data_IF_177381126867
#
_entry.id   IF_177381126867
#
_cell.length_a   1.000
_cell.length_b   1.000
_cell.length_c   1.000
_cell.angle_alpha   90.00
_cell.angle_beta   90.00
_cell.angle_gamma   90.00
#
_symmetry.space_group_name_H-M   'P 1'
#
loop_
_entity.id
_entity.type
_entity.pdbx_description
1 polymer ?
#
# COMPACT_ATOMS: atom_id res chain seq x y z
N UNK A 1 -3.81 12.91 -6.42
CA UNK A 1 -2.57 13.32 -7.69
C UNK A 1 -1.65 14.67 -6.89
N UNK A 2 -2.43 15.59 -6.67
CA UNK A 2 -1.65 17.42 -5.71
C UNK A 2 -0.87 16.32 -5.07
N UNK A 3 -0.73 15.51 -3.80
CA UNK A 3 0.08 15.39 -2.52
C UNK A 3 1.56 14.73 -3.58
N UNK A 4 1.01 13.66 -4.54
CA UNK A 4 2.28 12.80 -5.04
C UNK A 4 3.22 13.48 -6.00
N UNK A 5 2.44 14.67 -7.00
CA UNK A 5 3.31 16.27 -7.27
C UNK A 5 3.98 16.82 -6.42
N UNK A 6 3.58 17.26 -5.89
CA UNK A 6 4.29 18.06 -4.51
C UNK A 6 5.68 17.18 -3.45
N UNK A 7 4.74 15.76 -3.54
CA UNK A 7 6.40 15.54 -2.53
C UNK A 7 7.11 14.45 -3.38
N UNK A 8 6.71 13.91 -3.75
CA UNK A 8 7.65 12.71 -4.76
C UNK A 8 7.53 13.00 -5.97
N UNK A 9 9.23 12.30 -6.38
CA UNK A 9 10.13 12.46 -7.55
C UNK A 9 9.29 11.78 -8.51
N UNK A 10 8.09 11.77 -9.30
CA UNK A 10 7.66 10.77 -10.11
C UNK A 10 8.31 10.96 -11.04
N UNK A 11 8.88 9.78 -12.13
CA UNK A 11 9.36 10.15 -13.57
C UNK A 11 8.54 10.64 -14.51
N UNK A 12 8.96 11.36 -15.64
CA UNK A 12 8.08 12.63 -16.48
C UNK A 12 7.63 11.11 -17.32
N UNK A 13 8.28 10.00 -17.72
CA UNK A 13 7.91 8.95 -18.33
C UNK A 13 7.15 8.13 -17.66
N UNK A 14 5.69 8.22 -17.68
CA UNK A 14 4.82 6.97 -17.74
C UNK A 14 4.75 5.08 -18.83
N UNK A 15 4.51 4.51 -17.72
CA UNK A 15 4.91 3.13 -18.23
C UNK A 15 3.80 2.18 -18.36
N UNK A 16 2.99 2.26 -18.98
CA UNK A 16 1.94 1.22 -19.04
C UNK A 16 1.82 -0.43 -19.53
N UNK A 17 2.94 -0.87 -19.92
CA UNK A 17 3.25 -2.33 -19.91
C UNK A 17 4.64 -2.63 -19.44
N UNK A 18 4.85 -3.89 -19.12
CA UNK A 18 5.86 -4.41 -18.16
C UNK A 18 7.56 -4.22 -19.45
N UNK A 19 6.90 -4.69 -20.94
CA UNK A 19 7.66 -4.13 -21.91
C UNK A 19 8.53 -3.16 -22.06
N UNK A 20 7.73 -1.99 -21.83
CA UNK A 20 8.07 -0.88 -21.53
C UNK A 20 9.39 -0.26 -20.55
N UNK A 21 9.33 -0.99 -19.64
CA UNK A 21 9.92 -1.06 -18.56
C UNK A 21 11.64 -1.73 -19.06
N UNK A 22 11.50 -2.76 -19.50
CA UNK A 22 12.81 -3.04 -19.61
C UNK A 22 13.25 -3.02 -21.48
N UNK A 23 12.48 -1.80 -22.07
CA UNK A 23 13.12 -1.55 -23.39
C UNK A 23 14.66 -0.61 -22.98
N UNK A 24 14.72 -0.04 -22.24
CA UNK A 24 15.79 0.58 -21.89
C UNK A 24 16.61 0.56 -20.84
N UNK A 25 17.62 1.52 -20.51
CA UNK A 25 18.45 2.17 -19.46
C UNK A 25 17.34 3.02 -18.35
N UNK A 26 16.85 2.17 -17.58
CA UNK A 26 16.20 3.56 -15.94
C UNK A 26 17.47 4.17 -15.64
N UNK A 27 17.44 5.24 -15.31
CA UNK A 27 18.05 6.58 -15.33
C UNK A 27 18.10 5.98 -13.40
N UNK A 28 18.25 5.15 -13.08
CA UNK A 28 18.39 4.60 -11.76
C UNK A 28 19.51 3.39 -11.12
N UNK A 29 20.03 3.63 -9.91
CA UNK A 29 21.34 2.83 -9.83
C UNK A 29 20.55 1.76 -8.63
N UNK A 30 19.27 1.78 -8.33
CA UNK A 30 18.76 0.99 -7.26
C UNK A 30 17.40 0.77 -7.71
N UNK A 31 16.80 -0.19 -7.93
CA UNK A 31 15.21 -0.83 -7.70
C UNK A 31 15.10 -1.01 -6.26
N UNK A 32 13.82 -0.50 -5.42
CA UNK A 32 13.95 -0.50 -4.44
C UNK A 32 11.89 -1.03 -5.07
N UNK A 33 11.80 -1.91 -4.71
CA UNK A 33 10.33 -2.54 -3.95
C UNK A 33 10.17 -2.27 -2.55
N UNK A 34 8.98 -1.47 -2.60
CA UNK A 34 8.38 -0.74 -1.41
C UNK A 34 6.75 -1.29 -0.74
N UNK A 35 6.71 -1.53 -0.13
CA UNK A 35 5.39 -1.63 1.27
C UNK A 35 4.31 -1.75 0.52
N UNK A 36 3.25 -2.36 1.05
CA UNK A 36 1.56 -2.53 0.91
C UNK A 36 1.79 -4.42 0.51
N UNK A 37 0.50 -4.50 -0.03
CA UNK A 37 0.33 -6.35 -0.73
C UNK A 37 1.04 -6.37 -1.66
N UNK A 38 2.02 -5.43 -2.13
CA UNK A 38 2.17 -5.76 -3.77
C UNK A 38 2.44 -7.34 -4.18
N UNK A 39 3.29 -7.79 -3.07
CA UNK A 39 3.61 -9.12 -3.02
C UNK A 39 2.41 -10.53 -2.94
N UNK A 40 0.72 -9.78 -2.82
CA UNK A 40 -0.03 -10.73 -2.51
C UNK A 40 -0.75 -11.31 -4.17
N UNK A 41 -0.57 -12.59 -4.55
CA UNK A 41 -1.16 -12.79 -5.58
C UNK A 41 -2.60 -12.55 -5.57
N UNK A 42 -3.66 -12.49 -4.63
CA UNK A 42 -4.64 -12.61 -4.70
C UNK A 42 -5.40 -10.96 -5.23
N UNK A 43 -4.41 -9.78 -5.34
CA UNK A 43 -5.08 -8.59 -5.85
C UNK A 43 -5.00 -8.39 -7.09
N UNK A 44 -4.29 -9.68 -8.05
CA UNK A 44 -4.02 -8.99 -9.39
C UNK A 44 -5.59 -10.72 -9.95
N UNK A 45 -5.86 -9.52 -11.28
CA UNK A 45 -7.06 -10.76 -11.56
C UNK A 45 -6.75 -11.54 -12.36
N UNK A 46 -5.68 -11.90 -12.33
CA UNK A 46 -4.96 -13.31 -12.64
C UNK A 46 -4.45 -14.56 -11.61
N UNK A 47 -4.58 -13.73 -10.52
CA UNK A 47 -4.23 -14.62 -9.45
C UNK A 47 -2.63 -14.88 -8.51
N UNK A 48 -1.95 -14.51 -9.85
CA UNK A 48 -0.58 -14.25 -10.45
C UNK A 48 0.60 -13.12 -9.66
N UNK A 49 1.31 -13.43 -9.45
CA UNK A 49 2.40 -12.17 -8.62
C UNK A 49 2.63 -11.33 -10.48
N UNK A 50 2.95 -10.48 -9.51
CA UNK A 50 3.23 -9.41 -11.13
C UNK A 50 4.68 -9.11 -11.07
N UNK A 51 5.35 -9.58 -12.02
CA UNK A 51 6.76 -9.22 -12.03
C UNK A 51 7.27 -7.89 -11.83
N UNK A 52 6.52 -7.15 -11.96
CA UNK A 52 6.83 -5.58 -12.30
C UNK A 52 6.98 -4.89 -10.57
N UNK A 53 6.54 -5.91 -9.59
CA UNK A 53 6.65 -5.77 -8.16
C UNK A 53 7.88 -6.17 -7.78
N UNK A 54 8.20 -7.26 -8.26
CA UNK A 54 9.80 -7.50 -7.76
C UNK A 54 10.74 -6.94 -9.09
N UNK A 55 10.33 -6.09 -10.35
CA UNK A 55 11.74 -5.35 -10.17
C UNK A 55 12.51 -6.43 -11.29
N UNK A 56 11.69 -6.96 -12.26
CA UNK A 56 12.53 -8.13 -12.75
C UNK A 56 12.63 -7.41 -14.46
N UNK A 57 12.24 -6.19 -14.18
CA UNK A 57 12.57 -5.43 -15.40
C UNK A 57 13.73 -4.93 -15.89
N UNK A 58 14.69 -4.95 -14.65
CA UNK A 58 16.06 -4.32 -14.63
C UNK A 58 17.01 -5.17 -14.32
N UNK A 59 18.39 -5.46 -14.49
CA UNK A 59 19.58 -5.52 -14.43
C UNK A 59 20.32 -4.92 -12.85
N UNK A 60 19.47 -3.53 -12.84
CA UNK A 60 20.26 -3.20 -11.50
C UNK A 60 19.83 -4.07 -9.99
N UNK A 61 21.03 -3.42 -9.37
CA UNK A 61 20.88 -3.65 -7.68
C UNK A 61 19.19 -3.47 -7.51
N UNK A 62 18.75 -4.97 -6.75
CA UNK A 62 17.29 -4.94 -6.56
C UNK A 62 17.51 -4.95 -4.64
N UNK A 63 16.19 -4.12 -4.08
CA UNK A 63 16.03 -4.35 -2.54
C UNK A 63 14.85 -4.43 -2.25
N UNK A 64 13.97 -4.49 -0.84
CA UNK A 64 12.83 -4.86 -1.12
C UNK A 64 12.39 -4.06 0.89
N UNK A 65 11.66 -2.94 0.69
CA UNK A 65 11.44 -2.82 1.94
C UNK A 65 10.29 -2.82 2.07
N UNK A 66 9.74 -3.70 3.60
CA UNK A 66 8.13 -3.92 3.98
C UNK A 66 7.04 -4.41 2.93
N UNK A 67 7.05 -4.92 2.30
CA UNK A 67 6.41 -5.59 0.54
C UNK A 67 5.66 -6.39 1.86
N UNK A 68 3.95 -6.73 1.35
CA UNK A 68 3.47 -7.55 2.25
C UNK A 68 2.76 -8.53 0.89
N UNK A 69 2.96 -10.35 1.80
CA UNK A 69 2.00 -10.88 0.84
C UNK A 69 0.87 -10.71 1.00
N UNK A 70 0.07 -10.57 2.04
CA UNK A 70 -1.14 -10.59 2.30
C UNK A 70 -2.13 -11.77 2.50
N UNK A 71 -1.39 -13.07 2.21
CA UNK A 71 -1.77 -14.53 2.60
C UNK A 71 -0.96 -15.08 3.54
N UNK A 72 -1.45 -15.69 4.23
CA UNK A 72 -0.71 -16.97 4.82
C UNK A 72 0.06 -17.82 4.57
N UNK A 73 -0.02 -18.35 3.39
CA UNK A 73 0.65 -19.28 2.42
C UNK A 73 0.56 -18.84 0.86
N UNK A 74 1.93 -19.29 0.25
CA UNK A 74 1.92 -19.29 -1.01
C UNK A 74 1.65 -20.87 -1.92
N UNK A 75 0.48 -20.81 -2.93
CA UNK A 75 0.52 -21.97 -3.52
C UNK A 75 1.82 -22.37 -3.99
N UNK A 76 1.74 -23.91 -3.68
CA UNK A 76 2.76 -25.14 -4.04
C UNK A 76 3.27 -24.41 -5.93
N UNK A 77 2.11 -24.70 -6.34
CA UNK A 77 2.49 -24.29 -8.09
C UNK A 77 3.16 -22.81 -8.38
N UNK A 78 2.97 -22.00 -7.44
CA UNK A 78 3.49 -20.33 -7.46
C UNK A 78 4.87 -20.29 -6.71
N UNK A 79 5.59 -21.13 -5.76
CA UNK A 79 6.69 -21.48 -5.01
C UNK A 79 8.07 -21.21 -5.88
N UNK A 80 8.02 -22.00 -6.86
CA UNK A 80 9.49 -21.65 -7.75
C UNK A 80 9.49 -20.53 -8.70
N UNK A 81 8.29 -20.01 -8.89
CA UNK A 81 8.11 -18.53 -9.60
C UNK A 81 8.61 -17.65 -8.62
N UNK A 82 7.73 -17.59 -7.44
CA UNK A 82 8.73 -16.39 -6.53
C UNK A 82 9.74 -16.49 -5.53
N UNK A 83 10.27 -17.92 -5.66
CA UNK A 83 12.01 -17.95 -5.40
C UNK A 83 12.58 -17.61 -6.43
N UNK A 84 12.25 -17.40 -7.92
CA UNK A 84 13.10 -16.65 -8.77
C UNK A 84 13.06 -15.36 -9.01
N UNK A 85 12.30 -14.54 -8.15
CA UNK A 85 11.99 -13.80 -7.79
C UNK A 85 12.50 -13.36 -6.71
N UNK A 86 12.49 -13.81 -5.71
CA UNK A 86 12.90 -13.18 -4.56
C UNK A 86 14.52 -13.65 -4.71
N UNK A 87 15.10 -14.48 -4.99
CA UNK A 87 16.73 -14.42 -5.47
C UNK A 87 17.08 -13.72 -5.93
N UNK A 88 16.70 -12.76 -6.92
CA UNK A 88 17.26 -11.70 -7.45
C UNK A 88 17.23 -9.90 -6.79
N UNK A 89 17.07 -10.73 -5.15
CA UNK A 89 17.07 -9.58 -4.58
C UNK A 89 18.45 -9.65 -3.68
N UNK A 90 19.53 -8.47 -3.48
CA UNK A 90 20.33 -8.04 -2.83
C UNK A 90 19.91 -8.17 -1.07
N UNK A 91 18.88 -7.55 -0.57
CA UNK A 91 18.65 -7.58 0.30
C UNK A 91 16.56 -7.10 0.21
N UNK A 92 16.50 -8.24 1.69
CA UNK A 92 14.77 -8.40 1.63
C UNK A 92 14.40 -8.27 3.24
N UNK A 93 13.44 -7.24 3.27
CA UNK A 93 12.53 -7.13 4.23
C UNK A 93 11.19 -7.26 4.42
N UNK A 94 10.45 -7.76 5.37
CA UNK A 94 8.82 -7.74 5.08
C UNK A 94 8.41 -7.12 6.05
N UNK A 95 6.77 -6.55 5.77
CA UNK A 95 6.13 -6.07 6.71
C UNK A 95 5.46 -6.76 7.77
N UNK A 96 5.56 -8.03 7.61
CA UNK A 96 4.61 -8.51 8.35
C UNK A 96 5.59 -10.47 9.17
N UNK A 97 5.51 -10.65 9.88
CA UNK A 97 6.13 -12.12 10.34
C UNK A 97 6.40 -13.36 9.36
N UNK A 98 4.71 -13.13 8.76
CA UNK A 98 4.02 -14.22 8.09
C UNK A 98 5.09 -13.83 6.60
N UNK A 99 5.40 -13.04 6.28
CA UNK A 99 5.96 -12.64 4.64
C UNK A 99 7.54 -12.86 4.94
N UNK A 100 8.28 -12.72 6.40
CA UNK A 100 9.31 -13.27 6.57
C UNK A 100 9.38 -14.70 6.80
N UNK A 101 8.47 -15.36 7.52
CA UNK A 101 8.84 -17.10 7.18
C UNK A 101 8.37 -17.28 5.51
N UNK A 102 7.26 -16.83 5.06
CA UNK A 102 7.36 -17.26 3.62
C UNK A 102 8.72 -16.93 2.52
N UNK A 103 9.33 -15.65 2.99
CA UNK A 103 10.69 -15.35 2.40
C UNK A 103 11.57 -16.68 2.23
N UNK A 104 11.40 -17.09 3.84
CA UNK A 104 12.80 -17.96 4.79
C UNK A 104 12.58 -19.40 3.81
N UNK A 105 11.22 -19.86 3.90
CA UNK A 105 10.90 -21.05 3.61
C UNK A 105 11.01 -21.69 2.08
N UNK A 106 10.51 -20.43 1.04
CA UNK A 106 10.87 -20.79 0.18
C UNK A 106 12.12 -20.43 -0.87
N UNK A 107 12.84 -19.20 -0.07
CA UNK A 107 14.05 -18.67 -0.58
C UNK A 107 15.43 -18.93 0.09
N UNK A 108 14.65 -19.25 1.46
CA UNK A 108 16.29 -20.19 2.02
C UNK A 108 16.85 -18.46 2.66
N UNK A 109 16.48 -16.67 2.68
CA UNK A 109 16.78 -15.95 3.34
C UNK A 109 16.37 -15.04 4.23
N UNK A 110 17.03 -14.70 4.91
CA UNK A 110 16.44 -13.98 6.09
C UNK A 110 16.11 -12.68 5.59
N UNK A 111 15.06 -12.13 6.10
CA UNK A 111 14.40 -11.13 5.65
C UNK A 111 13.31 -10.45 7.32
N UNK A 112 13.96 -9.64 8.24
CA UNK A 112 13.72 -8.90 9.23
C UNK A 112 12.51 -7.65 8.80
N UNK A 113 11.37 -8.42 9.66
CA UNK A 113 10.66 -7.70 9.97
C UNK A 113 10.24 -6.09 10.41
N UNK A 114 9.69 -5.66 9.31
CA UNK A 114 10.57 -3.50 9.60
C UNK A 114 8.84 -2.65 9.05
N UNK A 115 8.61 -1.72 10.15
CA UNK A 115 7.21 -0.75 9.79
C UNK A 115 7.23 -0.81 8.39
N UNK A 116 5.91 -0.29 8.50
CA UNK A 116 5.55 -0.09 6.93
C UNK A 116 6.70 1.88 6.98
N UNK A 117 6.92 2.09 5.87
CA UNK A 117 7.34 3.63 5.44
C UNK A 117 6.30 4.78 6.08
N UNK A 118 5.27 4.48 6.38
CA UNK A 118 3.87 4.92 6.50
C UNK A 118 4.31 5.65 8.54
N UNK A 119 5.05 5.07 8.79
CA UNK A 119 5.50 4.83 10.62
C UNK A 119 6.53 5.17 10.70
N UNK A 120 7.49 5.45 9.44
CA UNK A 120 8.85 6.12 9.94
C UNK A 120 9.26 7.50 10.05
N UNK A 121 7.69 8.35 9.45
CA UNK A 121 7.38 9.87 10.09
C UNK A 121 6.78 9.94 11.45
N UNK A 122 6.86 10.65 12.05
CA UNK A 122 6.61 11.18 13.49
C UNK A 122 5.35 11.77 13.30
N UNK A 123 4.45 12.25 14.14
CA UNK A 123 3.01 13.14 14.24
C UNK A 123 3.44 14.86 13.59
N UNK A 124 4.23 15.41 13.71
CA UNK A 124 4.40 16.38 13.82
C UNK A 124 5.13 16.39 12.23
N UNK A 125 5.77 15.07 11.45
CA UNK A 125 6.12 15.70 9.93
C UNK A 125 5.27 15.25 9.40
N UNK A 126 4.09 14.72 9.71
CA UNK A 126 2.93 14.13 8.80
C UNK A 126 2.01 15.92 9.04
N UNK A 127 2.14 16.57 10.08
CA UNK A 127 1.36 17.92 10.27
C UNK A 127 1.83 18.73 9.32
N UNK A 128 3.06 18.72 8.94
CA UNK A 128 3.65 19.53 8.41
C UNK A 128 3.43 19.67 7.49
N UNK A 129 2.93 18.72 6.70
CA UNK A 129 2.81 18.14 4.81
C UNK A 129 1.00 17.83 4.69
N UNK A 130 0.58 17.56 6.28
CA UNK A 130 -0.91 17.77 6.11
C UNK A 130 -1.74 19.14 5.45
N UNK A 131 -2.43 19.24 4.29
CA UNK A 131 -3.20 19.99 4.04
C UNK A 131 -4.72 19.84 4.68
N UNK A 132 -5.53 20.94 5.23
CA UNK A 132 -6.57 20.94 6.10
C UNK A 132 -7.45 21.05 5.19
N UNK A 133 -8.57 19.97 4.54
CA UNK A 133 -9.35 20.73 4.00
C UNK A 133 -10.33 22.10 4.31
N UNK A 134 -11.05 22.66 3.47
CA UNK A 134 -11.90 23.68 4.31
C UNK A 134 -13.17 23.63 5.09
N UNK A 135 -13.41 22.51 4.56
CA UNK A 135 -14.36 21.70 5.54
C UNK A 135 -14.39 20.81 6.48
N UNK A 136 -12.98 20.69 7.28
CA UNK A 136 -12.76 19.92 8.47
C UNK A 136 -13.80 20.57 9.51
N UNK A 137 -14.31 19.65 9.74
CA UNK A 137 -15.25 19.86 11.38
C UNK A 137 -13.94 20.53 12.59
N UNK A 138 -14.05 21.81 12.84
CA UNK A 138 -13.36 22.22 13.80
C UNK A 138 -14.34 21.47 15.42
N UNK A 139 -13.44 20.96 15.95
CA UNK A 139 -13.91 20.35 17.33
C UNK A 139 -13.81 18.92 16.68
N UNK A 140 -14.27 17.95 17.95
CA UNK A 140 -14.11 16.74 17.87
C UNK A 140 -15.05 15.84 16.47
N UNK A 141 -14.49 14.60 16.32
CA UNK A 141 -15.08 14.08 14.96
C UNK A 141 -15.04 12.60 15.32
N UNK A 142 -15.90 12.04 14.67
CA UNK A 142 -15.93 10.30 14.59
C UNK A 142 -14.95 9.89 13.04
N UNK A 143 -14.26 9.64 12.86
CA UNK A 143 -13.56 9.18 11.54
C UNK A 143 -13.72 7.87 11.50
N UNK A 144 -14.14 7.89 10.16
CA UNK A 144 -14.62 5.85 9.56
C UNK A 144 -13.83 6.45 8.42
N UNK A 145 -12.51 5.07 8.44
CA UNK A 145 -12.16 4.89 7.60
C UNK A 145 -12.17 3.42 7.02
N UNK A 146 -13.10 2.95 5.85
CA UNK A 146 -13.61 2.18 5.34
C UNK A 146 -13.16 2.11 3.75
N UNK A 147 -12.25 0.75 3.74
CA UNK A 147 -12.49 1.10 2.19
C UNK A 147 -13.32 0.13 1.20
N UNK A 148 -14.00 -0.83 1.72
CA UNK A 148 -14.50 -1.97 1.47
C UNK A 148 -16.19 -1.53 2.01
N UNK A 149 -17.24 -2.15 1.75
CA UNK A 149 -18.51 -2.13 2.44
C UNK A 149 -18.71 -0.98 3.50
N UNK A 150 -18.52 0.45 3.15
CA UNK A 150 -18.80 1.04 4.29
C UNK A 150 -20.07 1.31 4.68
N UNK A 151 -21.20 0.64 4.38
CA UNK A 151 -22.54 0.75 4.19
C UNK A 151 -22.77 0.05 5.91
N UNK A 152 -21.87 -1.59 5.98
CA UNK A 152 -21.86 -2.28 7.05
C UNK A 152 -21.77 -1.68 8.17
N UNK A 153 -21.43 -0.56 8.29
CA UNK A 153 -20.81 0.65 9.39
C UNK A 153 -21.81 1.27 9.68
N UNK A 154 -23.00 2.14 9.32
CA UNK A 154 -23.83 2.98 9.64
C UNK A 154 -24.55 2.70 10.84
N UNK A 155 -25.03 1.28 11.34
CA UNK A 155 -25.54 1.35 12.26
C UNK A 155 -24.91 1.84 13.64
N UNK A 156 -23.17 1.15 13.00
CA UNK A 156 -22.44 1.91 14.26
C UNK A 156 -22.15 3.29 14.27
N UNK A 157 -22.01 3.59 13.22
CA UNK A 157 -21.82 5.23 13.10
C UNK A 157 -22.75 6.16 13.65
N UNK A 158 -23.97 5.84 13.50
CA UNK A 158 -25.19 6.06 14.08
C UNK A 158 -25.32 6.74 15.30
N UNK A 159 -25.41 5.08 15.99
CA UNK A 159 -25.14 4.91 17.40
C UNK A 159 -23.60 5.85 18.33
N UNK A 160 -22.71 5.85 17.51
CA UNK A 160 -21.46 6.83 18.14
C UNK A 160 -21.96 8.27 17.63
N UNK A 161 -22.58 8.60 16.97
CA UNK A 161 -22.86 9.89 16.70
C UNK A 161 -24.08 10.17 17.71
N UNK A 162 -25.19 9.72 17.77
CA UNK A 162 -26.29 9.77 19.07
C UNK A 162 -25.78 10.12 20.24
N UNK A 163 -24.48 9.04 20.79
CA UNK A 163 -24.07 8.94 22.18
C UNK A 163 -23.28 10.18 22.10
N UNK A 164 -21.92 10.10 21.21
CA UNK A 164 -21.46 11.97 21.58
C UNK A 164 -22.00 12.70 21.34
N UNK A 165 -23.00 13.24 20.20
CA UNK A 165 -23.08 14.30 19.50
C UNK A 165 -22.42 14.73 18.06
N UNK A 166 -21.05 14.14 18.10
CA UNK A 166 -20.16 14.45 17.25
C UNK A 166 -20.46 14.13 15.76
N UNK A 167 -19.96 15.29 14.78
CA UNK A 167 -19.86 14.63 13.29
C UNK A 167 -19.62 13.68 12.94
N UNK A 168 -19.85 12.76 11.82
CA UNK A 168 -19.15 11.65 11.13
C UNK A 168 -18.18 12.40 10.05
N UNK A 169 -16.62 11.45 10.02
CA UNK A 169 -16.13 11.68 8.63
C UNK A 169 -16.03 10.71 8.19
N UNK A 170 -16.01 10.45 6.76
CA UNK A 170 -16.16 9.13 6.27
C UNK A 170 -14.91 9.24 5.06
N UNK A 171 -14.03 8.67 5.24
CA UNK A 171 -13.14 8.38 4.22
C UNK A 171 -13.30 7.04 3.29
N UNK A 172 -14.07 7.08 1.77
CA UNK A 172 -13.93 6.12 0.99
C UNK A 172 -13.11 6.41 0.13
N UNK A 173 -12.45 4.94 -0.57
CA UNK A 173 -11.50 4.89 -1.70
C UNK A 173 -12.23 5.11 -3.50
N UNK A 174 -13.68 4.84 -3.07
CA UNK A 174 -14.64 5.05 -4.36
C UNK A 174 -15.70 5.43 -3.98
N UNK A 175 -16.69 5.93 -4.96
CA UNK A 175 -17.69 6.87 -4.76
C UNK A 175 -18.89 5.40 -4.43
N UNK A 176 -19.25 5.29 -3.19
CA UNK A 176 -19.79 4.83 -2.36
C UNK A 176 -21.13 5.15 -1.53
N UNK A 177 -22.07 4.86 -1.84
CA UNK A 177 -23.28 4.85 -0.48
C UNK A 177 -22.32 5.65 0.91
N UNK A 178 -22.17 6.95 0.97
CA UNK A 178 -21.59 7.00 2.25
C UNK A 178 -23.43 6.95 3.39
N UNK A 179 -22.90 7.53 4.53
CA UNK A 179 -24.07 7.02 5.93
C UNK A 179 -24.78 8.93 5.67
N UNK A 180 -25.71 8.92 5.19
CA UNK A 180 -26.66 9.92 5.11
C UNK A 180 -26.49 11.13 5.70
N UNK A 181 -25.79 10.95 7.74
CA UNK A 181 -25.25 12.42 7.86
C UNK A 181 -23.59 12.37 8.12
N UNK A 182 -23.28 11.66 7.11
CA UNK A 182 -21.77 11.75 6.94
C UNK A 182 -21.01 13.00 6.13
N UNK A 183 -20.24 13.52 6.30
CA UNK A 183 -19.30 14.33 5.35
C UNK A 183 -17.99 13.53 4.54
N UNK A 184 -18.81 13.47 3.35
CA UNK A 184 -17.55 12.47 2.56
C UNK A 184 -16.37 13.70 2.04
N UNK A 185 -15.04 13.51 2.79
CA UNK A 185 -14.02 14.28 2.68
C UNK A 185 -13.48 13.37 1.00
N UNK A 186 -14.20 13.90 -0.33
CA UNK A 186 -13.28 12.88 -1.10
C UNK A 186 -11.71 13.51 -1.30
N UNK A 187 -11.14 12.63 -2.41
CA UNK A 187 -9.47 13.07 -2.19
C UNK A 187 -9.52 14.74 -3.08
N UNK A 188 -8.64 15.67 -2.38
CA UNK A 188 -7.94 16.51 -2.59
C UNK A 188 -6.66 15.75 -3.48
#
# INVERSE_FOLDING_TARGET
EKFSRDHLRISDRRYGRFDELAEGPLPYDLILSGSDQIWNPKIFPDGRFDPVFFGTFSQKRRIAYAPSFGVPTIPEGMQAELKGYLDGFSHLSARETQGSAIIRDIAGKDAPVVLDPTLLLTADQWDSMADHPANYPKGGYILCYCINRPGALTPYLEWLHQETGLPVVQLCGIRQKVHPKAKQIMDA
#
